data_IF_464406132395
#
_entry.id   IF_464406132395
#
_cell.length_a   1.000
_cell.length_b   1.000
_cell.length_c   1.000
_cell.angle_alpha   90.00
_cell.angle_beta   90.00
_cell.angle_gamma   90.00
#
_symmetry.space_group_name_H-M   'P 1'
#
loop_
_entity.id
_entity.type
_entity.pdbx_description
1 polymer ?
#
# COMPACT_ATOMS: atom_id res chain seq x y z
N UNK A 1 42.56 -7.56 38.35
CA UNK A 1 41.52 -7.25 37.60
C UNK A 1 41.45 -7.67 36.26
N UNK A 2 41.18 -8.43 35.43
CA UNK A 2 41.18 -8.57 34.25
C UNK A 2 39.78 -7.92 33.18
N UNK A 3 39.90 -7.28 32.57
CA UNK A 3 38.72 -7.00 32.12
C UNK A 3 38.54 -7.93 30.83
N UNK A 4 37.23 -8.40 30.57
CA UNK A 4 37.06 -9.24 30.32
C UNK A 4 36.08 -8.22 28.59
N UNK A 5 37.33 -8.76 27.55
CA UNK A 5 37.58 -7.97 26.38
C UNK A 5 36.09 -8.45 25.23
N UNK A 6 35.83 -9.56 25.53
CA UNK A 6 34.59 -10.07 24.85
C UNK A 6 33.14 -9.46 25.43
N UNK A 7 33.07 -8.56 26.20
CA UNK A 7 31.88 -7.97 26.39
C UNK A 7 31.96 -6.77 25.99
N UNK A 8 32.72 -6.41 25.14
CA UNK A 8 33.11 -4.70 24.20
C UNK A 8 32.05 -4.78 23.09
N UNK A 9 31.32 -3.77 23.08
CA UNK A 9 30.54 -3.64 22.07
C UNK A 9 31.14 -2.11 21.57
N UNK A 10 31.81 -2.52 20.34
CA UNK A 10 32.74 -1.46 19.68
C UNK A 10 31.31 -0.68 18.93
N UNK A 11 32.33 0.25 18.51
CA UNK A 11 31.53 1.14 17.28
C UNK A 11 30.81 0.73 16.66
N UNK A 12 31.48 -0.16 15.57
CA UNK A 12 31.08 -0.99 14.17
C UNK A 12 29.99 -1.79 14.74
N UNK A 13 29.87 -2.32 16.22
CA UNK A 13 28.38 -2.90 16.38
C UNK A 13 27.25 -2.13 16.58
N UNK A 14 27.90 -1.08 17.39
CA UNK A 14 26.49 -0.27 17.32
C UNK A 14 26.02 0.66 15.90
N UNK A 15 27.16 0.51 14.98
CA UNK A 15 26.44 0.66 13.56
C UNK A 15 25.78 0.06 12.80
N UNK A 16 26.37 -1.12 13.29
CA UNK A 16 25.68 -2.72 12.55
C UNK A 16 24.14 -2.83 12.80
N UNK A 17 24.24 -2.42 14.23
CA UNK A 17 22.44 -2.76 14.54
C UNK A 17 21.38 -1.64 14.35
N UNK A 18 22.04 -0.03 14.16
CA UNK A 18 21.40 1.18 14.12
C UNK A 18 21.42 0.85 12.60
N UNK A 19 21.83 0.35 11.43
CA UNK A 19 21.86 -0.31 9.84
C UNK A 19 20.70 -0.84 9.83
N UNK A 20 20.83 -2.43 10.62
CA UNK A 20 20.05 -3.29 10.82
C UNK A 20 18.30 -2.90 11.46
N UNK A 21 18.51 -1.77 12.37
CA UNK A 21 17.10 -1.40 12.37
C UNK A 21 16.41 -0.45 11.96
N UNK A 22 17.33 -0.02 10.60
CA UNK A 22 16.71 1.48 9.59
C UNK A 22 16.41 0.23 8.70
N UNK A 23 17.13 -0.56 8.41
CA UNK A 23 16.33 -1.52 7.15
C UNK A 23 15.46 -2.60 7.51
N UNK A 24 15.10 -2.48 8.87
CA UNK A 24 14.08 -3.47 9.42
C UNK A 24 12.50 -2.44 9.12
N UNK A 25 12.98 -1.20 9.70
CA UNK A 25 12.16 -0.10 9.29
C UNK A 25 11.49 0.02 8.24
N UNK A 26 12.74 -0.03 7.03
CA UNK A 26 11.86 0.65 5.86
C UNK A 26 11.23 -1.05 5.09
N UNK A 27 11.59 -2.12 5.55
CA UNK A 27 10.94 -3.10 5.19
C UNK A 27 10.00 -3.15 5.60
N UNK A 28 9.55 -3.08 6.81
CA UNK A 28 8.11 -3.02 7.18
C UNK A 28 7.00 -2.10 7.20
N UNK A 29 7.85 -0.75 6.29
CA UNK A 29 7.31 0.35 5.79
C UNK A 29 6.88 -0.07 4.02
N UNK A 30 7.55 -0.39 3.22
CA UNK A 30 7.36 -0.98 2.21
C UNK A 30 6.50 -1.93 2.07
N UNK A 31 6.37 -3.14 3.32
CA UNK A 31 5.53 -3.96 3.29
C UNK A 31 4.11 -3.40 3.50
N UNK A 32 3.93 -2.46 4.13
CA UNK A 32 2.65 -1.49 4.80
C UNK A 32 2.23 -1.19 3.63
N UNK A 33 2.79 -0.75 3.10
CA UNK A 33 2.51 0.24 1.67
C UNK A 33 1.94 -0.86 0.37
N UNK A 34 2.53 -1.97 0.81
CA UNK A 34 2.26 -3.21 -0.64
C UNK A 34 0.66 -3.35 -0.24
N UNK A 35 0.70 -4.15 1.31
CA UNK A 35 -0.39 -4.36 1.45
C UNK A 35 -1.96 -3.29 1.17
N UNK A 36 -1.57 -2.14 1.80
CA UNK A 36 -2.90 -1.24 1.67
C UNK A 36 -2.94 -0.85 -0.17
N UNK A 37 -2.17 -0.94 -0.57
CA UNK A 37 -2.28 -0.92 -2.23
C UNK A 37 -2.98 -1.72 -2.79
N UNK A 38 -2.75 -3.13 -2.17
CA UNK A 38 -3.30 -4.90 -2.52
C UNK A 38 -4.79 -4.56 -2.01
N UNK A 39 -5.02 -4.34 -0.96
CA UNK A 39 -6.59 -4.38 -0.19
C UNK A 39 -7.65 -3.24 -1.13
N UNK A 40 -6.75 -1.79 -1.76
CA UNK A 40 -7.42 -0.79 -2.36
C UNK A 40 -7.77 -0.99 -3.68
N UNK A 41 -6.18 -1.82 -4.48
CA UNK A 41 -6.71 -2.56 -5.62
C UNK A 41 -8.08 -3.89 -5.48
N UNK A 42 -8.28 -4.64 -4.59
CA UNK A 42 -8.80 -5.40 -4.77
C UNK A 42 -10.34 -5.08 -4.45
N UNK A 43 -10.77 -4.30 -3.18
CA UNK A 43 -12.05 -3.12 -3.19
C UNK A 43 -12.13 -2.64 -4.74
N UNK A 44 -11.56 -1.93 -5.23
CA UNK A 44 -12.07 -1.20 -6.22
C UNK A 44 -12.56 -2.00 -7.11
N UNK A 45 -11.54 -3.32 -7.63
CA UNK A 45 -11.89 -4.36 -8.81
C UNK A 45 -13.29 -4.76 -8.80
N UNK A 46 -13.55 -5.47 -7.14
CA UNK A 46 -14.60 -5.57 -6.98
C UNK A 46 -15.71 -5.32 -7.45
N UNK A 47 -15.79 -3.95 -6.85
CA UNK A 47 -16.53 -2.89 -7.11
C UNK A 47 -17.31 -3.11 -8.66
N UNK A 48 -16.00 -2.81 -9.59
CA UNK A 48 -16.04 -2.63 -10.75
C UNK A 48 -16.71 -3.99 -11.82
N UNK A 49 -16.20 -5.23 -11.18
CA UNK A 49 -16.66 -6.15 -11.62
C UNK A 49 -18.08 -6.47 -11.08
N UNK A 50 -18.39 -5.55 -10.07
CA UNK A 50 -20.12 -6.06 -9.48
C UNK A 50 -21.22 -5.34 -10.28
N UNK A 51 -20.31 -4.04 -10.80
CA UNK A 51 -21.24 -2.91 -11.70
C UNK A 51 -20.98 -3.40 -13.35
N UNK A 52 -20.04 -4.51 -13.51
CA UNK A 52 -20.16 -5.07 -14.56
C UNK A 52 -21.19 -6.21 -14.99
N UNK A 53 -21.43 -6.99 -13.81
CA UNK A 53 -22.85 -7.78 -13.87
C UNK A 53 -24.06 -7.06 -14.14
N UNK A 54 -24.00 -6.29 -13.67
CA UNK A 54 -25.41 -5.23 -13.38
C UNK A 54 -25.42 -4.95 -15.03
N UNK A 55 -24.56 -4.45 -15.54
CA UNK A 55 -24.40 -4.24 -17.37
C UNK A 55 -24.40 -4.91 -18.17
N UNK A 56 -24.02 -6.45 -17.63
CA UNK A 56 -24.54 -7.58 -18.88
C UNK A 56 -25.79 -8.31 -18.44
N UNK A 57 -26.08 -7.97 -17.23
CA UNK A 57 -27.99 -8.12 -16.94
C UNK A 57 -28.83 -6.72 -17.71
N UNK A 58 -28.50 -5.73 -17.91
CA UNK A 58 -29.46 -4.88 -18.56
C UNK A 58 -29.73 -3.87 -17.07
N UNK A 59 -29.42 -4.53 -15.80
CA UNK A 59 -29.90 -3.63 -14.56
C UNK A 59 -29.40 -2.53 -14.04
N UNK A 60 -27.85 -2.19 -14.89
CA UNK A 60 -27.02 -1.12 -14.23
C UNK A 60 -27.62 0.24 -14.96
N UNK A 61 -27.71 0.80 -13.74
CA UNK A 61 -28.13 2.80 -14.15
C UNK A 61 -26.75 3.68 -14.63
N UNK A 62 -27.20 4.57 -15.19
CA UNK A 62 -26.85 5.62 -15.95
C UNK A 62 -25.15 6.06 -14.78
N UNK A 63 -25.95 6.13 -13.29
CA UNK A 63 -24.84 6.50 -12.07
C UNK A 63 -24.12 5.39 -11.68
N UNK A 64 -24.60 3.64 -11.96
CA UNK A 64 -23.48 2.81 -12.30
C UNK A 64 -22.09 3.23 -13.16
N UNK A 65 -22.82 3.50 -14.20
CA UNK A 65 -22.02 3.07 -15.01
C UNK A 65 -20.54 4.36 -14.92
N UNK A 66 -21.19 5.68 -14.45
CA UNK A 66 -20.86 6.90 -14.12
C UNK A 66 -19.54 6.60 -12.75
N UNK A 67 -19.92 5.73 -11.91
CA UNK A 67 -19.54 5.05 -10.93
C UNK A 67 -18.12 4.14 -11.45
N UNK A 68 -18.30 3.22 -12.36
CA UNK A 68 -17.59 2.27 -12.54
C UNK A 68 -16.72 3.23 -13.60
N UNK A 69 -16.40 4.11 -14.32
CA UNK A 69 -15.63 4.77 -15.36
C UNK A 69 -14.93 5.76 -14.20
N UNK A 70 -15.63 6.52 -13.18
CA UNK A 70 -14.72 6.98 -12.37
C UNK A 70 -13.48 6.10 -11.26
N UNK A 71 -14.00 4.65 -11.09
CA UNK A 71 -13.27 3.68 -10.45
C UNK A 71 -12.11 3.44 -11.31
N UNK A 72 -12.21 3.08 -12.86
CA UNK A 72 -11.54 2.08 -13.77
C UNK A 72 -9.96 3.34 -13.48
N UNK A 73 -9.92 4.70 -13.18
CA UNK A 73 -9.03 5.89 -13.51
C UNK A 73 -8.67 5.82 -11.93
N UNK A 74 -9.48 5.56 -10.86
CA UNK A 74 -8.73 5.01 -9.84
C UNK A 74 -7.99 4.14 -9.92
N UNK A 75 -8.67 2.83 -10.09
CA UNK A 75 -8.07 1.74 -10.07
C UNK A 75 -6.57 1.62 -11.10
N UNK A 76 -6.23 2.51 -12.15
CA UNK A 76 -4.83 2.91 -12.87
C UNK A 76 -4.22 3.29 -11.89
N UNK A 77 -4.54 4.30 -11.30
CA UNK A 77 -3.72 5.07 -10.54
C UNK A 77 -2.91 4.51 -9.16
N UNK A 78 -3.74 3.43 -8.85
CA UNK A 78 -3.16 2.38 -7.21
C UNK A 78 -2.60 1.53 -8.14
N UNK A 79 -2.65 0.56 -9.33
CA UNK A 79 -1.77 0.10 -10.01
C UNK A 79 -0.45 0.69 -10.19
N UNK A 80 -0.37 1.50 -10.73
CA UNK A 80 1.00 2.51 -10.71
C UNK A 80 1.29 2.82 -9.86
N UNK A 81 0.29 3.06 -8.64
CA UNK A 81 1.35 3.42 -7.35
C UNK A 81 1.96 1.83 -6.88
N UNK A 82 1.27 1.08 -7.13
CA UNK A 82 2.14 -0.45 -6.75
C UNK A 82 2.90 -0.72 -7.12
N UNK A 83 3.12 -0.61 -8.67
CA UNK A 83 4.11 -0.91 -9.69
C UNK A 83 5.17 0.21 -8.97
N UNK A 84 5.05 1.68 -8.98
CA UNK A 84 6.21 2.03 -8.36
C UNK A 84 6.40 1.75 -6.96
N UNK A 85 5.68 1.27 -5.92
CA UNK A 85 6.42 0.54 -4.85
C UNK A 85 7.57 -0.37 -4.96
N UNK A 86 7.24 -1.16 -6.20
CA UNK A 86 8.19 -2.39 -6.86
C UNK A 86 9.75 -2.22 -7.02
N UNK A 87 9.68 -0.62 -6.94
CA UNK A 87 10.83 -0.50 -7.49
C UNK A 87 11.51 0.51 -6.23
N UNK A 88 11.22 0.28 -5.00
CA UNK A 88 11.65 1.32 -3.91
C UNK A 88 13.04 0.88 -3.58
N UNK A 89 13.04 -0.27 -3.25
CA UNK A 89 14.62 -1.22 -2.91
C UNK A 89 15.29 -1.03 -4.20
N UNK A 90 15.39 -0.93 -5.21
CA UNK A 90 16.48 -0.29 -6.06
C UNK A 90 17.15 1.06 -6.02
N UNK A 91 16.31 2.03 -5.25
CA UNK A 91 16.71 2.93 -5.59
C UNK A 91 18.30 3.65 -4.56
N UNK A 92 18.96 4.21 -5.12
CA UNK A 92 20.56 4.29 -4.79
C UNK A 92 19.99 5.17 -3.21
N UNK A 93 19.19 5.34 -2.73
CA UNK A 93 18.81 5.86 -1.46
C UNK A 93 18.49 4.88 -0.26
N UNK A 94 18.00 4.18 -1.01
CA UNK A 94 17.50 2.46 -0.20
C UNK A 94 18.46 2.31 0.46
N UNK A 95 18.66 1.68 2.24
CA UNK A 95 17.37 1.68 2.42
C UNK A 95 17.42 3.15 3.65
N UNK A 96 18.13 3.80 3.56
CA UNK A 96 18.78 4.83 4.83
C UNK A 96 17.53 6.14 4.53
N UNK A 97 17.42 6.50 3.03
CA UNK A 97 16.10 7.80 2.75
C UNK A 97 15.49 7.31 1.40
N UNK A 98 14.51 6.32 1.45
CA UNK A 98 13.92 6.04 0.24
C UNK A 98 13.17 6.94 -0.22
N UNK A 99 12.84 7.24 -1.66
CA UNK A 99 12.01 8.23 -2.08
C UNK A 99 10.53 7.29 -1.88
N UNK A 100 9.58 7.74 -1.43
CA UNK A 100 8.21 7.01 -1.17
C UNK A 100 7.23 7.38 -2.67
N UNK A 101 6.85 6.71 -3.70
CA UNK A 101 5.68 7.31 -4.31
C UNK A 101 4.46 7.61 -4.00
N UNK A 102 3.73 8.68 -4.49
CA UNK A 102 2.84 9.60 -3.81
C UNK A 102 1.85 8.43 -3.96
N UNK A 103 1.14 8.38 -3.10
CA UNK A 103 0.53 7.33 -2.55
C UNK A 103 -1.02 8.10 -3.22
N UNK A 104 -2.12 7.43 -4.21
CA UNK A 104 -3.20 7.89 -4.94
C UNK A 104 -4.31 8.17 -3.65
N UNK A 105 -5.59 9.29 -3.94
CA UNK A 105 -6.38 9.07 -3.17
C UNK A 105 -7.26 7.76 -3.12
N UNK A 106 -8.15 7.62 -2.00
CA UNK A 106 -8.73 6.38 -1.76
C UNK A 106 -10.33 7.16 -3.08
N UNK A 107 -10.70 6.25 -3.37
CA UNK A 107 -12.27 6.35 -3.80
C UNK A 107 -13.21 6.02 -2.92
N UNK A 108 -14.22 7.06 -2.92
CA UNK A 108 -15.24 6.46 -2.69
C UNK A 108 -15.75 5.60 -3.54
N UNK A 109 -16.24 4.51 -2.68
CA UNK A 109 -17.19 3.77 -3.07
C UNK A 109 -18.56 3.50 -2.58
N UNK A 110 -19.73 4.24 -3.30
CA UNK A 110 -21.16 3.97 -3.32
C UNK A 110 -22.21 3.11 -2.49
N UNK A 111 -21.53 1.82 -2.91
CA UNK A 111 -22.38 0.71 -2.44
C UNK A 111 -21.11 -0.15 -1.44
N UNK A 112 -20.24 0.46 -0.58
CA UNK A 112 -18.90 -0.14 -0.33
C UNK A 112 -19.24 -0.91 1.56
N UNK A 113 -19.68 -2.24 1.52
CA UNK A 113 -20.02 -2.61 2.89
C UNK A 113 -19.34 -2.55 4.04
N UNK A 114 -17.37 -2.22 3.77
CA UNK A 114 -16.88 -1.47 4.75
C UNK A 114 -17.31 -0.42 5.05
N UNK A 115 -17.59 0.81 4.63
CA UNK A 115 -18.46 1.68 5.04
C UNK A 115 -19.85 1.65 5.94
N UNK A 116 -20.67 0.67 5.07
CA UNK A 116 -21.92 0.58 6.00
C UNK A 116 -21.81 -0.33 7.60
N UNK A 117 -20.78 -0.80 7.49
CA UNK A 117 -20.56 -1.50 8.83
C UNK A 117 -19.96 -0.36 10.10
N UNK A 118 -19.39 0.69 9.58
CA UNK A 118 -18.74 1.70 10.66
C UNK A 118 -20.36 2.62 11.36
N UNK A 119 -21.32 2.70 9.99
CA UNK A 119 -22.44 3.35 10.70
C UNK A 119 -23.29 2.81 11.90
N UNK A 120 -23.03 1.68 11.50
CA UNK A 120 -23.96 1.00 12.95
C UNK A 120 -23.09 0.55 14.56
N UNK A 121 -22.63 1.41 14.79
CA UNK A 121 -22.03 1.32 16.51
C UNK A 121 -22.32 2.06 16.82
#
# INVERSE_FOLDING_TARGET
MNIDWSQLITKAMKDAAVEAAQLAAAKAELSGRNIKALAQIARIQERIDTIGFGIELGEATEEDEAEQATLLINLKAWKTYKFALGKVTVQPTWYAAPVWPVEPAVPVIVADPQTVAADLI
#
